data_IF_683222188028
#
_entry.id   IF_683222188028
#
_cell.length_a   1.000
_cell.length_b   1.000
_cell.length_c   1.000
_cell.angle_alpha   90.00
_cell.angle_beta   90.00
_cell.angle_gamma   90.00
#
_symmetry.space_group_name_H-M   'P 1'
#
loop_
_entity.id
_entity.type
_entity.pdbx_description
1 polymer ?
#
# COMPACT_ATOMS: atom_id res chain seq x y z
N UNK A 1 3.12 -15.82 18.17
CA UNK A 1 4.19 -15.03 16.91
C UNK A 1 3.32 -13.78 16.99
N UNK A 2 3.88 -12.70 16.92
CA UNK A 2 3.23 -11.47 16.90
C UNK A 2 3.46 -11.00 15.24
N UNK A 3 2.08 -11.00 15.00
CA UNK A 3 1.90 -10.46 13.35
C UNK A 3 2.36 -8.91 12.98
N UNK A 4 3.14 -9.15 11.61
CA UNK A 4 3.25 -8.05 11.12
C UNK A 4 2.44 -7.19 9.98
N UNK A 5 2.10 -6.54 9.58
CA UNK A 5 1.51 -6.15 8.00
C UNK A 5 2.51 -5.10 7.57
N UNK A 6 2.57 -5.23 5.97
CA UNK A 6 3.02 -4.45 5.45
C UNK A 6 2.65 -4.27 3.89
N UNK A 7 3.06 -3.04 3.84
CA UNK A 7 3.29 -2.68 2.35
C UNK A 7 4.01 -1.99 1.14
N UNK A 8 3.96 -2.52 0.14
CA UNK A 8 4.94 -1.61 -1.02
C UNK A 8 3.76 -0.73 -2.05
N UNK A 9 4.19 0.49 -2.81
CA UNK A 9 3.06 0.57 -3.34
C UNK A 9 4.09 0.04 -5.07
N UNK A 10 2.82 -0.11 -5.76
CA UNK A 10 3.75 -0.85 -7.37
C UNK A 10 3.73 0.67 -8.18
N UNK A 11 4.86 1.85 -7.91
CA UNK A 11 4.61 2.80 -8.48
C UNK A 11 6.06 2.85 -9.93
N UNK A 12 6.57 1.72 -9.51
CA UNK A 12 8.09 1.78 -10.82
C UNK A 12 9.21 2.40 -10.27
N UNK A 13 9.34 2.77 -9.11
CA UNK A 13 10.35 3.46 -8.58
C UNK A 13 10.78 2.75 -7.37
N UNK A 14 11.13 1.66 -7.59
CA UNK A 14 11.95 1.21 -6.58
C UNK A 14 13.47 1.59 -6.36
N UNK A 15 14.08 1.62 -5.40
CA UNK A 15 15.31 2.58 -5.40
C UNK A 15 16.16 2.17 -3.94
N UNK A 16 17.35 2.08 -3.96
CA UNK A 16 17.98 0.93 -2.90
C UNK A 16 17.39 1.91 -1.70
N UNK A 17 16.89 3.26 -1.17
CA UNK A 17 16.37 3.36 -0.07
C UNK A 17 15.13 2.72 0.13
N UNK A 18 14.28 2.46 -0.65
CA UNK A 18 13.42 1.04 -0.42
C UNK A 18 13.58 0.26 0.01
N UNK A 19 14.56 -0.39 -0.65
CA UNK A 19 15.37 -1.43 0.10
C UNK A 19 15.60 -1.74 1.44
N UNK A 20 16.66 -0.85 1.44
CA UNK A 20 16.98 -0.69 2.88
C UNK A 20 16.03 -0.30 4.16
N UNK A 21 15.38 0.94 3.78
CA UNK A 21 14.09 1.26 4.74
C UNK A 21 13.25 0.24 4.80
N UNK A 22 12.57 -0.89 4.31
CA UNK A 22 11.58 -1.42 4.00
C UNK A 22 11.91 -3.28 3.91
N UNK A 23 12.15 -3.16 2.53
CA UNK A 23 12.16 -4.51 1.68
C UNK A 23 13.43 -5.64 3.04
N UNK A 24 14.84 -5.19 3.02
CA UNK A 24 15.24 -6.10 3.95
C UNK A 24 14.68 -6.19 5.32
N UNK A 25 13.91 -5.25 5.93
CA UNK A 25 13.26 -5.71 7.47
C UNK A 25 12.10 -6.20 6.88
N UNK A 26 11.38 -6.42 5.72
CA UNK A 26 10.80 -7.71 5.42
C UNK A 26 11.76 -9.22 5.97
N UNK A 27 12.63 -9.29 5.25
CA UNK A 27 13.14 -10.45 5.33
C UNK A 27 13.57 -10.76 6.62
N UNK A 28 14.40 -9.74 6.94
CA UNK A 28 14.34 -10.54 8.94
C UNK A 28 13.42 -10.76 9.55
N UNK A 29 12.30 -10.13 9.56
CA UNK A 29 10.60 -10.49 10.00
C UNK A 29 9.92 -11.56 10.06
N UNK A 30 10.16 -11.95 8.61
CA UNK A 30 9.95 -13.60 8.25
C UNK A 30 10.10 -14.90 9.44
N UNK A 31 11.85 -14.49 10.17
CA UNK A 31 12.03 -15.64 10.60
C UNK A 31 11.51 -16.00 11.73
N UNK A 32 10.71 -15.00 12.34
CA UNK A 32 10.25 -14.71 14.06
C UNK A 32 8.67 -14.46 14.08
N UNK A 33 8.05 -13.92 12.85
CA UNK A 33 6.95 -12.73 13.02
C UNK A 33 6.02 -13.66 12.05
N UNK A 34 4.57 -13.95 12.19
CA UNK A 34 3.52 -14.11 11.03
C UNK A 34 3.72 -12.61 10.23
N UNK A 35 3.98 -12.85 8.85
CA UNK A 35 4.21 -11.64 8.08
C UNK A 35 3.66 -12.26 7.08
N UNK A 36 2.69 -10.60 6.64
CA UNK A 36 1.86 -10.41 5.20
C UNK A 36 2.17 -9.18 4.98
N UNK A 37 2.82 -9.34 3.67
CA UNK A 37 2.92 -8.49 2.79
C UNK A 37 2.24 -8.00 1.55
N UNK A 38 1.67 -6.90 1.30
CA UNK A 38 0.75 -6.44 0.43
C UNK A 38 1.27 -5.29 -0.55
N UNK A 39 1.16 -5.91 -1.83
CA UNK A 39 1.27 -4.76 -2.86
C UNK A 39 0.16 -3.42 -2.85
N UNK A 40 0.11 -2.76 -2.44
CA UNK A 40 -0.73 -1.80 -2.56
C UNK A 40 -1.37 -1.13 -3.56
N UNK A 41 -1.93 -1.91 -4.95
CA UNK A 41 -2.30 -1.17 -5.97
C UNK A 41 -3.55 -0.17 -5.53
N UNK A 42 -4.09 -0.59 -4.77
CA UNK A 42 -5.64 0.47 -4.89
C UNK A 42 -5.21 1.76 -4.08
N UNK A 43 -3.71 1.69 -3.30
CA UNK A 43 -3.19 2.89 -2.70
C UNK A 43 -2.43 3.78 -3.63
N UNK A 44 -1.82 2.73 -5.27
CA UNK A 44 -1.24 3.45 -6.29
C UNK A 44 -2.14 4.55 -6.96
N UNK A 45 -3.47 3.85 -7.12
CA UNK A 45 -4.50 4.63 -7.69
C UNK A 45 -5.11 6.27 -7.34
N UNK A 46 -4.92 6.47 -6.13
CA UNK A 46 -5.15 7.83 -5.74
C UNK A 46 -4.26 8.63 -6.29
N UNK A 47 -3.17 8.57 -7.26
CA UNK A 47 -2.72 9.81 -8.28
C UNK A 47 -3.16 8.50 -9.75
N UNK A 48 -3.21 9.50 -10.32
CA UNK A 48 -3.06 8.63 -12.51
C UNK A 48 -2.27 7.61 -12.88
N UNK A 49 -2.20 6.46 -12.66
CA UNK A 49 -2.14 5.68 -13.29
C UNK A 49 -2.00 5.14 -14.47
N UNK A 50 -1.29 4.86 -15.44
CA UNK A 50 -1.24 3.91 -16.97
C UNK A 50 -1.97 2.53 -16.54
N UNK A 51 -3.15 1.86 -16.36
CA UNK A 51 -3.39 0.49 -16.33
C UNK A 51 -1.97 -0.50 -16.50
N UNK A 52 -2.16 -0.66 -17.76
CA UNK A 52 -0.86 -1.79 -18.21
C UNK A 52 0.17 -1.25 -17.38
N UNK A 53 0.92 0.05 -17.32
CA UNK A 53 1.71 0.01 -16.21
C UNK A 53 1.83 -0.10 -15.15
N UNK A 54 0.53 0.13 -14.55
CA UNK A 54 0.31 -0.48 -13.22
C UNK A 54 0.46 -1.86 -12.88
N UNK A 55 -0.26 -2.67 -14.15
CA UNK A 55 -0.48 -4.27 -13.78
C UNK A 55 1.48 -4.73 -14.06
N UNK A 56 2.08 -4.29 -15.19
CA UNK A 56 3.81 -4.34 -15.00
C UNK A 56 4.06 -4.09 -13.81
N UNK A 57 4.11 -3.10 -12.90
CA UNK A 57 4.74 -2.33 -11.71
C UNK A 57 4.29 -3.35 -10.48
N UNK A 58 3.06 -4.25 -10.41
CA UNK A 58 2.55 -5.07 -9.02
C UNK A 58 4.01 -6.09 -9.58
N UNK A 59 3.85 -6.56 -10.92
CA UNK A 59 4.66 -7.97 -11.01
C UNK A 59 5.95 -7.86 -10.69
N UNK A 60 6.61 -6.69 -11.08
CA UNK A 60 7.93 -6.38 -10.36
C UNK A 60 8.00 -6.10 -9.13
N UNK A 61 6.98 -5.22 -8.25
CA UNK A 61 7.20 -5.61 -6.99
C UNK A 61 7.30 -6.88 -6.35
N UNK A 62 5.92 -7.90 -6.91
CA UNK A 62 6.30 -9.60 -6.13
C UNK A 62 7.91 -10.03 -6.71
N UNK A 63 8.30 -9.77 -7.94
CA UNK A 63 8.94 -10.42 -8.19
C UNK A 63 10.21 -10.12 -7.33
N UNK A 64 10.16 -8.17 -7.42
CA UNK A 64 11.20 -8.04 -6.43
C UNK A 64 11.45 -8.65 -4.60
N UNK A 65 10.31 -8.83 -4.01
CA UNK A 65 9.73 -9.80 -3.44
C UNK A 65 10.71 -10.70 -2.65
N UNK A 66 10.37 -11.87 -4.22
CA UNK A 66 11.15 -13.09 -3.99
C UNK A 66 12.43 -12.88 -4.34
N UNK A 67 12.83 -11.87 -5.34
CA UNK A 67 14.52 -11.47 -4.89
C UNK A 67 15.10 -11.31 -4.28
N UNK A 68 14.66 -10.08 -3.14
CA UNK A 68 15.35 -9.69 -1.73
C UNK A 68 15.08 -11.17 -0.82
N UNK A 69 14.81 -12.02 -1.03
CA UNK A 69 14.58 -13.48 -0.07
C UNK A 69 13.22 -13.33 0.65
N UNK A 70 12.22 -12.97 0.26
CA UNK A 70 10.80 -12.99 0.98
C UNK A 70 10.96 -14.86 0.50
N UNK A 71 10.59 -15.59 1.57
CA UNK A 71 10.10 -16.88 1.24
C UNK A 71 8.46 -17.01 1.41
N UNK A 72 7.41 -17.75 0.02
CA UNK A 72 6.26 -17.75 0.40
C UNK A 72 5.80 -18.33 1.28
N UNK A 73 6.81 -19.40 1.65
CA UNK A 73 5.98 -20.77 2.67
C UNK A 73 6.39 -20.17 4.35
N UNK A 74 7.19 -18.69 4.21
CA UNK A 74 6.85 -18.09 5.73
C UNK A 74 6.19 -16.82 5.45
N UNK A 75 5.94 -15.98 4.47
CA UNK A 75 5.42 -14.72 4.79
C UNK A 75 3.86 -15.15 3.58
N UNK A 76 2.57 -14.55 4.22
CA UNK A 76 1.44 -14.40 3.28
C UNK A 76 2.03 -13.28 2.03
N UNK A 77 2.05 -13.61 0.75
CA UNK A 77 1.89 -12.01 -0.62
C UNK A 77 1.02 -12.25 -1.15
N UNK A 78 0.21 -10.92 -1.49
CA UNK A 78 -0.60 -10.65 -1.99
C UNK A 78 -0.93 -9.27 -2.59
N UNK A 79 -2.15 -9.11 -3.65
CA UNK A 79 -2.38 -8.06 -4.41
C UNK A 79 -3.30 -7.02 -3.53
N UNK A 80 -3.31 -6.20 -3.11
CA UNK A 80 -4.63 -5.64 -2.31
C UNK A 80 -5.69 -5.71 -3.21
N UNK A 81 -5.87 -5.43 -4.35
CA UNK A 81 -7.11 -5.69 -4.94
C UNK A 81 -8.09 -7.19 -5.20
N UNK A 82 -7.21 -7.71 -5.02
CA UNK A 82 -7.53 -9.54 -5.15
C UNK A 82 -8.37 -9.73 -3.85
N UNK A 83 -8.19 -9.16 -2.53
CA UNK A 83 -9.19 -9.06 -1.42
C UNK A 83 -10.02 -7.74 -1.55
N UNK A 84 -11.53 -8.42 -1.64
CA UNK A 84 -12.55 -7.43 -1.98
C UNK A 84 -12.71 -6.55 -0.50
N UNK A 85 -12.52 -7.34 0.65
CA UNK A 85 -12.74 -7.17 1.90
C UNK A 85 -11.84 -5.51 2.23
N UNK A 86 -11.02 -5.73 1.59
CA UNK A 86 -10.64 -3.73 1.86
C UNK A 86 -11.33 -3.21 1.33
N UNK A 87 -11.54 -2.81 0.21
CA UNK A 87 -12.53 -1.96 -0.26
C UNK A 87 -13.86 -1.79 0.27
N UNK A 88 -14.55 -2.98 0.76
CA UNK A 88 -15.82 -3.47 1.67
C UNK A 88 -15.56 -2.68 2.95
N UNK A 89 -14.85 -3.07 3.42
CA UNK A 89 -14.39 -2.18 4.69
C UNK A 89 -13.90 -0.58 4.82
N UNK A 90 -13.17 -0.62 4.03
CA UNK A 90 -12.84 0.90 3.51
C UNK A 90 -14.39 1.96 3.31
N UNK A 91 -15.33 0.97 2.82
CA UNK A 91 -16.40 2.20 2.34
C UNK A 91 -17.16 2.13 3.76
N UNK A 92 -17.94 1.38 4.52
CA UNK A 92 -18.31 1.30 5.87
C UNK A 92 -17.30 2.59 7.11
N UNK A 93 -16.02 2.22 6.52
CA UNK A 93 -15.05 3.59 7.52
C UNK A 93 -15.36 4.67 6.69
N UNK A 94 -15.32 4.86 5.72
CA UNK A 94 -16.00 6.00 5.55
C UNK A 94 -17.10 6.66 5.59
N UNK A 95 -18.17 6.00 5.90
CA UNK A 95 -19.32 6.79 6.53
C UNK A 95 -19.28 6.84 7.49
N UNK A 96 -18.81 6.44 8.53
CA UNK A 96 -17.98 6.53 10.09
C UNK A 96 -16.96 7.78 10.24
N UNK A 97 -16.35 8.03 9.09
CA UNK A 97 -15.38 9.41 9.07
C UNK A 97 -15.42 10.63 8.77
N UNK A 98 -14.77 11.69 9.38
CA UNK A 98 -15.38 13.06 9.27
C UNK A 98 -14.09 13.52 8.32
N UNK A 99 -15.03 14.37 7.80
CA UNK A 99 -14.39 15.31 6.36
C UNK A 99 -13.27 16.44 7.16
N UNK A 100 -13.35 17.21 8.29
CA UNK A 100 -12.60 17.57 8.79
C UNK A 100 -11.28 16.92 9.41
N UNK A 101 -11.42 15.70 9.90
CA UNK A 101 -10.07 15.17 10.45
C UNK A 101 -9.21 14.64 8.96
N UNK A 102 -10.22 14.44 7.80
CA UNK A 102 -9.25 13.71 6.55
C UNK A 102 -8.21 14.68 6.03
N UNK A 103 -8.83 16.34 6.14
CA UNK A 103 -8.73 17.48 5.41
C UNK A 103 -7.42 18.01 6.53
N UNK A 104 -6.91 17.35 6.97
CA UNK A 104 -5.88 17.88 8.28
C UNK A 104 -4.63 17.07 7.99
N UNK A 105 -4.59 15.68 7.43
CA UNK A 105 -3.81 14.83 6.88
C UNK A 105 -2.19 15.51 6.05
N UNK A 106 -1.24 15.27 6.15
CA UNK A 106 -0.35 15.91 5.76
C UNK A 106 -0.20 15.19 4.28
N UNK A 107 0.00 14.35 4.02
CA UNK A 107 -0.48 14.12 2.68
C UNK A 107 -1.24 14.52 1.10
N UNK A 108 -2.32 14.84 2.23
CA UNK A 108 -3.25 15.59 1.22
C UNK A 108 -3.13 16.75 0.95
N UNK A 109 -2.54 17.37 2.08
CA UNK A 109 -2.00 18.97 1.77
C UNK A 109 -0.32 19.19 1.04
N UNK A 110 -0.12 18.20 0.85
CA UNK A 110 1.15 18.26 0.74
C UNK A 110 1.21 18.28 -0.90
N UNK A 111 0.53 17.11 -1.48
CA UNK A 111 -0.13 16.28 -2.49
C UNK A 111 -1.04 17.64 -3.79
N UNK A 112 -1.86 18.12 -2.64
CA UNK A 112 -2.59 19.13 -3.15
C UNK A 112 -2.79 20.30 -3.56
N UNK A 113 -1.09 20.55 -2.69
CA UNK A 113 -0.90 21.99 -2.76
C UNK A 113 -0.67 23.15 -4.23
N UNK A 114 -0.48 22.03 -5.21
CA UNK A 114 -0.18 22.74 -6.90
C UNK A 114 -1.38 22.33 -7.72
N UNK A 115 -2.54 21.78 -7.05
CA UNK A 115 -3.66 21.56 -7.91
C UNK A 115 -4.80 22.09 -7.89
N UNK A 116 -5.28 22.80 -9.02
CA UNK A 116 -6.80 23.00 -9.29
C UNK A 116 -7.80 21.86 -8.61
N UNK A 117 -7.31 20.48 -8.53
CA UNK A 117 -8.57 19.77 -7.97
C UNK A 117 -7.62 18.62 -7.81
N UNK A 118 -7.70 17.52 -6.42
CA UNK A 118 -7.38 16.64 -6.48
C UNK A 118 -7.95 15.54 -6.35
N UNK A 119 -7.79 14.45 -7.00
CA UNK A 119 -8.74 13.08 -6.74
C UNK A 119 -8.77 12.96 -5.30
N UNK A 120 -10.39 12.22 -5.61
CA UNK A 120 -10.60 12.31 -4.07
C UNK A 120 -10.20 11.10 -3.46
N UNK A 121 -9.64 9.96 -4.36
CA UNK A 121 -9.26 8.92 -3.46
C UNK A 121 -8.02 9.36 -2.74
N UNK A 122 -7.17 10.35 -3.27
CA UNK A 122 -5.91 11.04 -2.18
C UNK A 122 -6.46 11.93 -0.88
N UNK A 123 -7.94 11.96 -0.75
CA UNK A 123 -8.62 12.97 0.51
C UNK A 123 -8.46 11.30 1.39
N UNK A 124 -9.08 10.43 0.72
CA UNK A 124 -9.90 9.24 1.67
C UNK A 124 -8.52 7.81 2.07
N UNK A 125 -7.53 8.07 1.05
CA UNK A 125 -6.88 7.19 1.65
C UNK A 125 -5.84 6.83 2.73
N UNK A 126 -6.42 7.60 3.95
CA UNK A 126 -6.55 7.02 5.21
C UNK A 126 -7.04 6.15 5.80
N UNK A 127 -8.47 6.23 4.92
CA UNK A 127 -9.84 5.20 5.55
C UNK A 127 -9.33 4.09 5.15
N UNK A 128 -8.68 4.03 3.71
CA UNK A 128 -8.25 2.87 3.01
C UNK A 128 -7.39 2.06 4.03
N UNK A 129 -6.47 2.66 4.07
CA UNK A 129 -4.88 2.51 5.17
C UNK A 129 -5.90 2.07 6.15
N UNK A 130 -6.60 2.28 6.84
CA UNK A 130 -7.13 1.71 8.48
C UNK A 130 -8.03 0.33 7.80
N UNK A 131 -8.55 0.34 6.47
CA UNK A 131 -9.51 -0.55 6.45
C UNK A 131 -8.14 -2.11 6.05
N UNK A 132 -7.13 -1.37 5.61
CA UNK A 132 -5.68 -2.90 5.53
C UNK A 132 -5.55 -3.57 6.65
N UNK A 133 -5.33 -2.74 7.96
CA UNK A 133 -5.28 -3.18 9.15
C UNK A 133 -5.91 -4.09 10.39
#
# INVERSE_FOLDING_TARGET
MKRVFSGVQPTGNIHLGNYLGALKQFVELQEDHECIYCIVDMHAITVPQEPKVLKEHILDVAALYLAVGLDPEKSIVFVQSDVPGHAELSWILTCSSYTGELSRMTQFKDKSKNKESAPSGLFMYPVLMAADI
#
